data_IF_126179885758
#
_entry.id   IF_126179885758
#
_cell.length_a   1.000
_cell.length_b   1.000
_cell.length_c   1.000
_cell.angle_alpha   90.00
_cell.angle_beta   90.00
_cell.angle_gamma   90.00
#
_symmetry.space_group_name_H-M   'P 1'
#
loop_
_entity.id
_entity.type
_entity.pdbx_description
1 polymer ?
#
# COMPACT_ATOMS: atom_id res chain seq x y z
N UNK A 1 26.98 -14.95 -13.71
CA UNK A 1 27.26 -15.85 -12.78
C UNK A 1 26.50 -16.55 -12.34
N UNK A 2 26.08 -15.21 -10.95
CA UNK A 2 25.52 -15.64 -10.03
C UNK A 2 23.62 -16.60 -10.27
N UNK A 3 23.48 -15.38 -10.96
CA UNK A 3 21.69 -15.63 -11.32
C UNK A 3 21.62 -16.89 -11.93
N UNK A 4 22.52 -17.82 -13.19
CA UNK A 4 22.15 -18.57 -13.49
C UNK A 4 22.84 -19.94 -12.54
N UNK A 5 23.49 -19.75 -11.67
CA UNK A 5 23.30 -20.54 -10.70
C UNK A 5 22.04 -20.73 -9.56
N UNK A 6 21.49 -19.78 -9.21
CA UNK A 6 20.12 -20.06 -8.62
C UNK A 6 19.36 -20.45 -9.10
N UNK A 7 18.84 -20.04 -10.64
CA UNK A 7 18.09 -20.32 -11.09
C UNK A 7 18.05 -21.78 -11.42
N UNK A 8 19.09 -22.33 -11.37
CA UNK A 8 19.49 -23.92 -11.91
C UNK A 8 18.93 -24.61 -10.70
N UNK A 9 19.95 -24.00 -9.32
CA UNK A 9 19.12 -24.29 -7.86
C UNK A 9 17.56 -24.40 -7.76
N UNK A 10 16.58 -23.39 -8.50
CA UNK A 10 15.41 -23.03 -7.89
C UNK A 10 14.97 -24.55 -9.05
N UNK A 11 15.17 -24.46 -9.89
CA UNK A 11 15.28 -25.81 -11.51
C UNK A 11 14.94 -27.13 -10.74
N UNK A 12 16.15 -27.40 -9.77
CA UNK A 12 16.55 -28.57 -9.40
C UNK A 12 15.65 -28.70 -8.02
N UNK A 13 15.46 -28.07 -7.34
CA UNK A 13 14.38 -28.08 -6.20
C UNK A 13 12.79 -28.36 -6.49
N UNK A 14 12.81 -27.24 -8.00
CA UNK A 14 10.96 -27.89 -8.38
C UNK A 14 10.80 -29.67 -8.84
N UNK A 15 12.00 -29.72 -9.61
CA UNK A 15 11.83 -31.15 -9.96
C UNK A 15 12.04 -32.01 -9.12
N UNK A 16 12.99 -31.62 -8.11
CA UNK A 16 12.85 -33.24 -7.06
C UNK A 16 12.35 -33.17 -6.18
N UNK A 17 10.29 -31.78 -6.18
CA UNK A 17 10.01 -31.62 -5.05
C UNK A 17 8.67 -31.55 -5.84
N UNK A 18 9.21 -32.13 -7.05
CA UNK A 18 7.69 -32.60 -8.02
C UNK A 18 6.32 -30.62 -7.99
N UNK A 19 7.08 -29.89 -7.80
CA UNK A 19 6.41 -28.69 -8.03
C UNK A 19 5.71 -28.47 -9.48
N UNK A 20 4.50 -27.87 -9.42
CA UNK A 20 3.97 -27.72 -11.00
C UNK A 20 4.81 -26.34 -11.69
N UNK A 21 4.78 -25.39 -10.68
CA UNK A 21 5.58 -23.98 -11.29
C UNK A 21 6.18 -23.55 -10.23
N UNK A 22 6.66 -22.38 -10.52
CA UNK A 22 7.61 -21.43 -9.79
C UNK A 22 8.13 -20.30 -10.16
N UNK A 23 7.65 -19.21 -9.48
CA UNK A 23 7.81 -17.75 -10.10
C UNK A 23 8.45 -16.85 -9.46
N UNK A 24 9.37 -15.80 -10.54
CA UNK A 24 9.77 -14.59 -10.02
C UNK A 24 9.17 -13.57 -9.36
N UNK A 25 9.11 -12.90 -8.88
CA UNK A 25 7.98 -11.74 -8.79
C UNK A 25 8.71 -10.84 -8.91
N UNK A 26 8.57 -9.51 -9.23
CA UNK A 26 8.88 -8.35 -9.46
C UNK A 26 10.29 -8.11 -9.61
N UNK A 27 11.23 -8.73 -10.72
CA UNK A 27 12.63 -8.58 -11.05
C UNK A 27 12.54 -7.17 -11.21
N UNK A 28 13.95 -6.33 -11.24
CA UNK A 28 13.98 -5.37 -12.51
C UNK A 28 14.21 -5.81 -13.47
N UNK A 29 14.30 -4.77 -14.78
CA UNK A 29 13.86 -4.55 -15.88
C UNK A 29 15.40 -5.08 -16.51
N UNK A 30 16.33 -4.88 -16.05
CA UNK A 30 17.59 -5.21 -16.16
C UNK A 30 17.91 -6.62 -16.45
N UNK A 31 16.87 -7.38 -16.28
CA UNK A 31 17.20 -8.54 -15.22
C UNK A 31 16.59 -9.07 -16.25
N UNK A 32 15.54 -8.66 -17.06
CA UNK A 32 14.35 -9.57 -17.76
C UNK A 32 15.35 -10.72 -19.09
N UNK A 33 16.19 -10.06 -19.03
CA UNK A 33 16.85 -10.64 -20.45
C UNK A 33 17.47 -11.84 -20.26
N UNK A 34 18.12 -11.59 -19.05
CA UNK A 34 18.73 -13.08 -18.04
C UNK A 34 17.81 -14.09 -18.06
N UNK A 35 16.49 -13.59 -17.75
CA UNK A 35 15.28 -14.78 -17.75
C UNK A 35 15.31 -15.54 -18.81
N UNK A 36 14.54 -14.47 -19.79
CA UNK A 36 14.50 -14.67 -21.32
C UNK A 36 15.47 -15.48 -22.19
N UNK A 37 16.70 -15.53 -21.79
CA UNK A 37 17.63 -16.47 -22.23
C UNK A 37 18.08 -18.03 -21.79
N UNK A 38 17.45 -17.89 -20.62
CA UNK A 38 17.15 -19.04 -19.64
C UNK A 38 15.64 -20.26 -20.05
N UNK A 39 15.30 -19.46 -21.24
CA UNK A 39 13.62 -20.05 -21.22
C UNK A 39 12.76 -20.00 -20.50
N UNK A 40 12.98 -18.90 -19.39
CA UNK A 40 11.59 -18.51 -18.84
C UNK A 40 10.70 -17.55 -19.12
N UNK A 41 9.17 -17.80 -18.97
CA UNK A 41 8.50 -17.52 -19.70
C UNK A 41 7.81 -15.85 -18.72
N UNK A 42 8.21 -14.54 -19.84
CA UNK A 42 7.72 -13.13 -18.97
C UNK A 42 6.53 -13.03 -18.98
N UNK A 43 6.12 -12.42 -17.75
CA UNK A 43 4.78 -12.22 -17.41
C UNK A 43 4.45 -10.53 -17.60
N UNK A 44 3.94 -9.64 -18.26
CA UNK A 44 3.67 -8.39 -18.03
C UNK A 44 2.63 -7.95 -17.42
N UNK A 45 2.41 -7.16 -15.92
CA UNK A 45 1.48 -6.56 -15.74
C UNK A 45 1.45 -5.44 -15.13
N UNK A 46 0.81 -4.69 -15.23
CA UNK A 46 0.37 -2.85 -14.68
C UNK A 46 0.27 -2.73 -13.44
N UNK A 47 1.28 -1.85 -12.59
CA UNK A 47 0.79 -1.59 -11.08
C UNK A 47 1.00 -0.21 -11.36
N UNK A 48 0.34 0.55 -10.31
CA UNK A 48 -0.04 2.06 -10.59
C UNK A 48 0.55 2.88 -9.45
N UNK A 49 1.63 3.62 -10.02
CA UNK A 49 2.85 3.66 -8.67
C UNK A 49 2.47 5.58 -8.75
N UNK A 50 2.63 6.17 -7.70
CA UNK A 50 2.95 7.29 -7.28
C UNK A 50 4.43 7.82 -7.16
N UNK A 51 5.00 8.90 -7.88
CA UNK A 51 6.70 8.99 -8.21
C UNK A 51 6.17 10.83 -7.16
N UNK A 52 7.24 11.11 -6.34
CA UNK A 52 7.34 12.12 -5.76
C UNK A 52 8.49 13.03 -7.17
N UNK A 53 7.85 14.44 -7.23
CA UNK A 53 8.13 14.92 -8.36
C UNK A 53 8.82 16.23 -7.30
N UNK A 54 9.54 15.88 -6.78
CA UNK A 54 10.16 16.97 -5.11
C UNK A 54 8.74 18.09 -5.47
N UNK A 55 7.95 17.02 -4.74
CA UNK A 55 7.06 18.03 -4.04
C UNK A 55 7.14 18.76 -2.78
N UNK A 56 6.64 19.65 -2.87
CA UNK A 56 6.97 20.32 -0.81
C UNK A 56 5.61 20.09 -0.36
N UNK A 57 4.46 20.19 -0.54
CA UNK A 57 3.23 20.11 -0.55
C UNK A 57 2.16 19.39 -1.41
N UNK A 58 1.63 18.56 -0.37
CA UNK A 58 0.25 18.35 -0.99
C UNK A 58 -0.49 18.85 -2.49
N UNK A 59 -0.73 20.10 -1.85
CA UNK A 59 -1.09 21.56 -2.64
C UNK A 59 -0.23 20.99 -4.39
N UNK A 60 1.08 21.43 -3.96
CA UNK A 60 2.28 21.14 -4.96
C UNK A 60 1.30 20.49 -5.78
N UNK A 61 1.52 18.97 -5.52
CA UNK A 61 0.94 18.10 -6.18
C UNK A 61 -0.13 17.70 -7.03
N UNK A 62 -1.39 18.65 -6.08
CA UNK A 62 -2.41 18.65 -6.72
C UNK A 62 -2.64 19.32 -7.60
N UNK A 63 -1.99 20.41 -7.75
CA UNK A 63 -1.88 21.51 -8.62
C UNK A 63 -0.97 21.28 -10.11
N UNK A 64 -0.18 20.27 -9.96
CA UNK A 64 -0.30 19.64 -11.71
C UNK A 64 -1.88 18.27 -11.84
N UNK A 65 -2.49 18.69 -11.69
CA UNK A 65 -3.77 18.17 -12.53
C UNK A 65 -4.60 19.38 -12.79
N UNK A 66 -5.08 18.98 -14.29
CA UNK A 66 -6.11 19.57 -14.89
C UNK A 66 -7.08 19.85 -13.99
N UNK A 67 -7.93 21.43 -13.78
CA UNK A 67 -8.46 21.63 -13.07
C UNK A 67 -10.33 20.71 -12.38
N UNK A 68 -10.56 19.77 -13.31
CA UNK A 68 -11.69 19.26 -13.14
C UNK A 68 -10.93 17.69 -12.20
N UNK A 69 -9.64 17.56 -12.40
CA UNK A 69 -9.42 16.29 -11.60
C UNK A 69 -8.80 17.06 -10.14
N UNK A 70 -8.23 17.95 -10.29
CA UNK A 70 -7.77 18.68 -9.04
C UNK A 70 -8.91 18.80 -8.10
N UNK A 71 -10.12 20.03 -8.50
CA UNK A 71 -11.28 19.94 -8.10
C UNK A 71 -11.98 18.61 -7.59
N UNK A 72 -11.86 17.36 -7.91
CA UNK A 72 -12.14 16.03 -7.52
C UNK A 72 -12.18 15.78 -6.11
N UNK A 73 -10.49 15.52 -6.35
CA UNK A 73 -9.49 15.31 -5.07
C UNK A 73 -10.16 16.15 -4.04
N UNK A 74 -9.54 17.54 -4.29
CA UNK A 74 -10.49 18.20 -3.18
C UNK A 74 -11.80 17.84 -2.71
N UNK A 75 -12.65 18.06 -3.46
CA UNK A 75 -14.38 17.11 -2.88
C UNK A 75 -14.20 16.07 -1.87
N UNK A 76 -13.04 15.15 -2.27
CA UNK A 76 -13.30 14.18 -2.21
C UNK A 76 -12.70 14.29 -0.38
N UNK A 77 -11.31 14.57 -0.19
CA UNK A 77 -10.98 15.28 0.73
C UNK A 77 -12.05 15.99 1.78
N UNK A 78 -12.93 16.54 0.86
CA UNK A 78 -13.96 17.74 1.67
C UNK A 78 -14.87 16.71 2.17
N UNK A 79 -15.44 16.12 2.02
CA UNK A 79 -16.67 14.92 1.85
C UNK A 79 -15.73 14.05 3.11
N UNK A 80 -15.22 13.59 3.04
CA UNK A 80 -14.50 13.07 4.68
C UNK A 80 -14.59 13.56 5.23
N UNK A 81 -14.32 15.21 5.93
CA UNK A 81 -14.27 16.37 6.75
C UNK A 81 -15.92 16.72 6.95
N UNK A 82 -16.57 16.82 6.02
CA UNK A 82 -18.09 17.18 6.31
C UNK A 82 -18.66 15.74 6.89
N UNK A 83 -18.39 14.79 6.91
CA UNK A 83 -18.66 13.50 7.44
C UNK A 83 -18.59 13.41 9.12
N UNK A 84 -17.50 14.29 9.58
CA UNK A 84 -17.30 14.23 11.12
C UNK A 84 -16.12 13.41 11.11
N UNK A 85 -15.15 13.17 9.90
CA UNK A 85 -13.96 12.24 10.01
C UNK A 85 -13.31 13.11 10.56
N UNK A 86 -12.18 12.63 11.09
CA UNK A 86 -11.21 13.67 11.47
C UNK A 86 -9.75 11.84 11.34
N UNK A 87 -8.58 12.42 10.48
CA UNK A 87 -7.63 11.81 10.27
C UNK A 87 -5.95 11.48 11.02
N UNK A 88 -5.95 10.70 11.36
CA UNK A 88 -4.22 10.82 12.01
C UNK A 88 -3.82 9.57 11.35
N UNK A 89 -2.24 10.12 11.54
CA UNK A 89 -1.30 9.46 10.68
C UNK A 89 -0.02 9.35 12.36
N UNK A 90 0.27 7.65 12.22
CA UNK A 90 1.33 7.42 13.35
C UNK A 90 2.34 6.43 13.07
N UNK A 91 3.64 6.79 13.35
CA UNK A 91 4.86 5.95 12.66
C UNK A 91 5.75 6.05 13.78
N UNK A 92 6.75 5.09 13.52
CA UNK A 92 7.69 4.61 14.24
C UNK A 92 7.45 5.21 15.80
N UNK A 93 7.72 6.14 16.76
CA UNK A 93 7.55 5.65 18.11
C UNK A 93 5.96 6.03 18.50
N UNK A 94 5.46 6.88 17.26
CA UNK A 94 3.86 6.82 17.79
C UNK A 94 2.71 6.19 18.01
N UNK A 95 3.79 4.98 17.44
CA UNK A 95 2.59 3.54 17.25
C UNK A 95 2.66 2.68 19.16
N UNK A 96 1.72 2.13 19.38
CA UNK A 96 1.47 1.59 20.39
C UNK A 96 0.54 0.28 19.87
N UNK A 97 0.65 -0.61 21.18
CA UNK A 97 -0.32 -1.76 21.02
C UNK A 97 -1.65 -2.10 20.68
N UNK A 98 -2.49 -0.62 21.48
CA UNK A 98 -3.67 -0.17 20.88
C UNK A 98 -4.09 0.07 19.76
N UNK A 99 -3.05 1.36 19.12
CA UNK A 99 -3.60 1.64 17.70
C UNK A 99 -3.75 0.35 16.93
N UNK A 100 -2.39 -0.05 17.11
CA UNK A 100 -2.14 -1.86 16.12
C UNK A 100 -3.35 -2.48 16.35
N UNK A 101 -3.91 -2.86 17.39
CA UNK A 101 -4.81 -3.96 17.99
C UNK A 101 -6.48 -3.50 17.41
N UNK A 102 -6.66 -2.24 17.61
CA UNK A 102 -7.90 -1.27 17.02
C UNK A 102 -7.76 -1.45 15.10
N UNK A 103 -6.44 -1.43 14.59
CA UNK A 103 -6.17 -1.96 13.72
C UNK A 103 -6.21 -3.17 12.65
N UNK A 104 -5.99 -4.05 13.86
CA UNK A 104 -6.12 -5.72 13.40
C UNK A 104 -7.62 -5.99 13.26
N UNK A 105 -8.42 -5.46 14.37
CA UNK A 105 -9.83 -5.53 14.29
C UNK A 105 -10.40 -5.13 12.75
N UNK A 106 -9.99 -3.64 12.29
CA UNK A 106 -10.02 -3.43 10.95
C UNK A 106 -9.92 -4.21 10.23
N UNK A 107 -8.88 -5.05 9.89
CA UNK A 107 -8.57 -5.80 8.65
C UNK A 107 -9.19 -6.92 9.26
N UNK A 108 -9.20 -7.81 10.28
CA UNK A 108 -10.55 -8.90 10.45
C UNK A 108 -11.60 -8.57 9.85
N UNK A 109 -12.65 -7.70 10.21
CA UNK A 109 -13.63 -7.11 9.46
C UNK A 109 -13.87 -7.09 7.96
N UNK A 110 -12.85 -6.48 7.73
CA UNK A 110 -12.85 -6.10 5.99
C UNK A 110 -12.65 -7.89 5.27
N UNK A 111 -12.00 -8.13 6.01
CA UNK A 111 -11.57 -9.63 5.22
C UNK A 111 -12.78 -10.81 5.64
N UNK A 112 -13.53 -10.81 7.02
CA UNK A 112 -14.60 -11.46 6.87
C UNK A 112 -15.80 -11.06 5.77
N UNK A 113 -15.98 -9.74 5.77
CA UNK A 113 -16.69 -9.03 4.80
C UNK A 113 -16.74 -9.17 3.17
N UNK A 114 -15.54 -9.45 3.23
CA UNK A 114 -14.87 -9.65 1.22
C UNK A 114 -14.51 -10.95 0.96
N UNK A 115 -14.10 -11.58 2.05
CA UNK A 115 -13.97 -13.15 1.69
C UNK A 115 -14.19 -14.46 2.43
N UNK A 116 -15.17 -14.25 3.60
CA UNK A 116 -16.10 -14.98 3.83
C UNK A 116 -15.01 -15.73 5.32
N UNK A 117 -13.27 -15.14 5.28
CA UNK A 117 -12.68 -15.36 6.44
C UNK A 117 -11.89 -14.42 6.84
N UNK A 118 -11.45 -14.53 8.22
CA UNK A 118 -10.81 -13.76 9.14
C UNK A 118 -9.48 -12.95 8.50
N UNK A 119 -9.04 -13.41 7.14
CA UNK A 119 -7.65 -13.44 6.58
C UNK A 119 -6.51 -14.24 6.73
N UNK A 120 -5.35 -13.92 6.77
CA UNK A 120 -3.93 -14.68 6.44
C UNK A 120 -3.20 -14.59 7.88
N UNK A 121 -3.25 -13.02 8.30
CA UNK A 121 -2.00 -12.37 9.23
C UNK A 121 -3.15 -13.04 10.64
N UNK A 122 -2.10 -13.00 12.05
CA UNK A 122 -2.68 -13.50 13.21
C UNK A 122 -2.27 -12.49 13.83
N UNK A 123 -3.00 -12.44 15.18
CA UNK A 123 -2.73 -11.32 16.10
C UNK A 123 -1.06 -11.11 16.57
N UNK A 124 -0.20 -11.99 16.55
CA UNK A 124 0.75 -11.96 16.74
C UNK A 124 1.74 -11.63 15.56
N UNK A 125 1.70 -11.39 14.47
CA UNK A 125 1.85 -10.75 13.71
C UNK A 125 1.84 -9.16 13.72
N UNK A 126 0.74 -8.78 14.05
CA UNK A 126 0.93 -7.10 13.93
C UNK A 126 1.39 -6.54 15.49
N UNK A 127 1.25 -7.40 16.68
CA UNK A 127 2.07 -7.47 17.52
C UNK A 127 4.16 -7.44 17.21
N UNK A 128 4.16 -8.30 16.50
CA UNK A 128 5.55 -8.54 16.22
C UNK A 128 6.21 -7.32 15.31
N UNK A 129 5.05 -6.98 14.45
CA UNK A 129 5.74 -5.69 13.27
C UNK A 129 5.76 -4.37 14.43
N UNK A 130 5.71 -4.11 16.06
CA UNK A 130 5.78 -3.31 16.27
C UNK A 130 7.00 -3.26 17.12
N UNK A 131 7.76 -4.76 17.60
CA UNK A 131 8.33 -5.00 18.35
C UNK A 131 9.78 -4.76 17.23
N UNK A 132 9.81 -5.48 16.05
CA UNK A 132 10.72 -5.29 15.08
C UNK A 132 11.33 -4.50 13.98
N UNK A 133 9.67 -4.14 13.66
CA UNK A 133 9.57 -3.24 12.52
C UNK A 133 8.99 -1.99 12.41
N UNK A 134 8.57 -1.25 13.60
CA UNK A 134 8.14 -0.03 14.25
C UNK A 134 7.92 1.12 12.96
N UNK A 135 10.04 1.51 13.08
CA UNK A 135 10.13 2.05 12.40
C UNK A 135 9.77 2.42 11.44
N UNK A 136 9.32 1.32 10.32
CA UNK A 136 8.92 0.47 8.83
C UNK A 136 7.66 1.16 8.73
N UNK A 137 6.80 0.98 10.06
CA UNK A 137 5.40 1.14 9.78
C UNK A 137 5.00 2.46 9.54
N UNK A 138 3.50 2.46 9.01
CA UNK A 138 2.69 3.57 8.98
C UNK A 138 1.31 3.71 8.89
N UNK A 139 0.52 3.84 9.96
CA UNK A 139 -0.93 3.47 10.39
C UNK A 139 -1.35 4.95 9.81
N UNK A 140 -2.55 4.94 9.04
CA UNK A 140 -3.63 5.97 9.02
C UNK A 140 -4.91 5.29 9.95
N UNK A 141 -5.47 6.15 10.41
CA UNK A 141 -6.60 6.14 11.29
C UNK A 141 -7.75 7.20 11.30
N UNK A 142 -8.84 6.34 11.51
CA UNK A 142 -9.88 7.37 10.78
C UNK A 142 -10.46 7.28 12.20
N UNK A 143 -11.08 8.41 12.76
CA UNK A 143 -12.17 9.21 13.55
C UNK A 143 -13.06 9.62 13.34
N UNK A 144 -14.28 8.97 13.97
CA UNK A 144 -15.25 9.49 13.84
C UNK A 144 -15.56 10.57 15.58
N UNK A 145 -15.98 12.21 14.89
CA UNK A 145 -15.65 13.16 16.15
C UNK A 145 -17.26 13.10 16.53
N UNK A 146 -18.27 12.38 16.48
CA UNK A 146 -19.41 12.49 17.10
C UNK A 146 -19.35 11.31 17.63
N UNK A 147 -19.21 10.10 17.28
CA UNK A 147 -19.08 8.87 18.32
C UNK A 147 -17.74 8.66 19.27
N UNK A 148 -16.54 9.60 18.65
CA UNK A 148 -15.30 9.54 19.49
C UNK A 148 -14.62 8.05 19.35
N UNK A 149 -14.76 7.02 18.28
CA UNK A 149 -14.68 6.16 17.95
C UNK A 149 -13.69 5.45 16.73
N UNK A 150 -12.60 5.26 16.97
CA UNK A 150 -12.24 4.77 15.21
C UNK A 150 -12.84 4.02 14.46
N UNK A 151 -13.06 4.50 13.23
CA UNK A 151 -14.24 3.94 12.01
C UNK A 151 -13.61 3.05 10.68
N UNK A 152 -12.04 3.37 10.79
CA UNK A 152 -11.03 2.65 10.03
C UNK A 152 -9.79 2.77 9.76
N UNK A 153 -9.17 2.64 8.81
CA UNK A 153 -7.58 3.00 8.57
C UNK A 153 -6.72 1.80 7.98
N UNK A 154 -5.76 2.30 7.46
CA UNK A 154 -4.96 1.85 6.77
C UNK A 154 -3.48 1.95 7.30
N UNK A 155 -2.58 0.89 6.79
CA UNK A 155 -0.94 0.52 7.16
C UNK A 155 -0.33 -0.04 5.86
N UNK A 156 0.81 1.01 6.10
CA UNK A 156 1.56 0.85 5.00
C UNK A 156 2.73 0.57 5.83
N UNK A 157 4.16 -0.04 4.50
CA UNK A 157 5.39 0.00 4.97
C UNK A 157 6.19 0.42 4.61
N UNK A 158 6.83 1.17 4.94
CA UNK A 158 8.01 2.41 4.72
C UNK A 158 9.55 1.32 4.70
N UNK A 159 10.53 2.05 3.43
CA UNK A 159 12.21 1.76 3.71
C UNK A 159 12.23 3.33 3.71
N UNK A 160 13.43 3.17 2.93
CA UNK A 160 14.41 4.70 3.18
C UNK A 160 13.36 5.24 2.05
N UNK A 161 13.04 4.86 0.90
CA UNK A 161 13.00 5.63 -0.31
C UNK A 161 11.71 5.69 -0.85
N UNK A 162 10.95 4.40 -0.31
CA UNK A 162 9.62 4.22 -0.92
C UNK A 162 8.52 3.81 0.18
N UNK A 163 7.11 4.11 -0.29
CA UNK A 163 5.71 4.26 0.62
C UNK A 163 5.20 2.69 0.33
N UNK A 164 4.75 1.45 0.81
CA UNK A 164 4.04 0.60 0.01
C UNK A 164 2.86 0.30 1.09
N UNK A 165 1.69 0.46 0.43
CA UNK A 165 0.40 0.33 0.72
C UNK A 165 -0.46 -0.70 0.98
N UNK A 166 -0.71 -1.80 1.84
CA UNK A 166 -0.65 -3.37 2.11
C UNK A 166 -2.03 -3.13 2.62
N UNK A 167 -2.62 -2.93 3.57
CA UNK A 167 -3.80 -3.15 4.79
C UNK A 167 -4.87 -2.03 4.31
N UNK A 168 -6.11 -2.52 4.18
CA UNK A 168 -7.36 -1.46 4.67
C UNK A 168 -8.56 -1.75 5.44
N UNK A 169 -8.74 -1.60 6.48
CA UNK A 169 -10.18 -2.20 6.83
C UNK A 169 -10.71 -0.85 7.38
N UNK A 170 -12.42 -1.09 7.37
CA UNK A 170 -13.12 -0.39 8.37
C UNK A 170 -14.50 -0.88 9.01
N UNK A 171 -14.63 -0.22 10.06
CA UNK A 171 -16.25 -1.08 10.76
C UNK A 171 -17.65 -0.15 10.01
N UNK A 172 -17.37 0.85 9.32
CA UNK A 172 -18.32 1.54 8.63
C UNK A 172 -18.04 2.19 7.55
N UNK A 173 -18.68 2.16 6.48
CA UNK A 173 -18.47 2.95 4.87
C UNK A 173 -18.92 4.15 5.07
N UNK A 174 -17.78 5.14 4.70
CA UNK A 174 -18.23 6.57 4.37
C UNK A 174 -17.39 7.26 3.43
N UNK A 175 -18.35 8.03 2.49
CA UNK A 175 -18.15 8.22 1.50
C UNK A 175 -16.50 9.06 1.05
N UNK A 176 -15.69 8.24 0.47
CA UNK A 176 -14.26 8.40 0.00
C UNK A 176 -12.93 8.04 0.93
N UNK A 177 -13.61 8.04 2.67
CA UNK A 177 -12.89 7.41 3.47
C UNK A 177 -11.76 6.73 3.23
N UNK A 178 -11.74 5.62 2.16
CA UNK A 178 -10.66 4.68 1.49
C UNK A 178 -9.92 5.55 0.30
N UNK A 179 -10.22 6.35 -0.37
CA UNK A 179 -9.20 7.31 -0.81
C UNK A 179 -8.37 8.14 -0.05
N UNK A 180 -8.86 8.80 1.30
CA UNK A 180 -8.32 9.51 1.90
C UNK A 180 -7.59 9.02 2.64
N UNK A 181 -7.65 7.86 3.46
CA UNK A 181 -6.29 7.06 4.15
C UNK A 181 -5.68 5.98 3.26
N UNK A 182 -6.20 5.35 2.34
CA UNK A 182 -5.13 4.83 1.63
C UNK A 182 -4.35 5.22 0.08
N UNK A 183 -4.93 6.27 -0.03
CA UNK A 183 -4.10 7.56 -1.50
C UNK A 183 -3.92 9.09 -0.80
N UNK A 184 -4.31 9.41 -0.73
CA UNK A 184 -4.07 11.14 -0.13
C UNK A 184 -3.10 11.13 0.97
N UNK A 185 -3.51 10.52 1.96
CA UNK A 185 -2.56 10.40 3.36
C UNK A 185 -1.30 9.87 3.03
N UNK A 186 -1.45 8.37 2.10
CA UNK A 186 -0.10 8.11 1.92
C UNK A 186 0.76 9.03 1.31
N UNK A 187 0.57 9.61 -0.06
CA UNK A 187 0.98 11.03 -0.78
C UNK A 187 1.81 12.20 0.15
N UNK A 188 0.42 12.10 1.19
CA UNK A 188 0.96 13.24 2.22
C UNK A 188 2.17 13.03 3.10
N UNK A 189 2.41 11.68 3.75
CA UNK A 189 3.09 11.36 4.06
C UNK A 189 4.48 11.34 3.46
N UNK A 190 4.18 10.20 2.38
CA UNK A 190 5.48 10.65 1.19
C UNK A 190 6.17 11.84 0.73
N UNK A 191 5.04 12.76 0.61
CA UNK A 191 5.85 14.05 -0.34
C UNK A 191 6.65 14.69 1.53
N UNK A 192 5.99 14.07 3.19
CA UNK A 192 6.52 15.33 3.90
C UNK A 192 8.04 14.41 4.42
N UNK A 193 7.88 13.45 4.42
CA UNK A 193 9.20 12.44 4.40
C UNK A 193 10.19 12.34 3.50
N UNK A 194 10.04 13.18 2.39
CA UNK A 194 10.88 13.14 0.78
C UNK A 194 11.12 11.87 0.32
N UNK A 195 10.60 10.34 0.77
CA UNK A 195 10.11 9.35 -0.36
C UNK A 195 9.99 9.63 -1.52
N UNK A 196 10.66 8.60 -2.72
CA UNK A 196 10.68 8.90 -3.81
C UNK A 196 9.80 8.40 -4.91
N UNK A 197 8.89 7.34 -3.88
CA UNK A 197 7.75 6.69 -4.84
C UNK A 197 6.44 5.92 -4.12
N UNK A 198 5.38 6.07 -4.02
CA UNK A 198 4.67 5.26 -3.18
C UNK A 198 3.89 4.39 -4.08
N UNK A 199 3.47 2.84 -3.74
CA UNK A 199 2.76 1.99 -4.53
C UNK A 199 1.89 1.17 -3.40
N UNK A 200 0.52 1.77 -3.90
CA UNK A 200 -0.48 1.83 -3.17
C UNK A 200 -1.25 0.50 -3.40
N UNK A 201 -0.10 -0.86 -3.31
CA UNK A 201 -0.96 -1.97 -3.86
C UNK A 201 -1.49 -2.60 -5.38
N UNK A 202 -1.81 -3.66 -5.63
CA UNK A 202 -2.20 -4.03 -7.08
C UNK A 202 -3.92 -3.02 -6.76
N UNK A 203 -4.59 -3.39 -8.43
CA UNK A 203 -5.23 -3.06 -8.40
C UNK A 203 -5.85 -1.51 -8.65
N UNK A 204 -6.89 -1.18 -9.70
CA UNK A 204 -7.58 -0.06 -9.56
C UNK A 204 -7.41 1.05 -10.59
N UNK A 205 -7.93 1.12 -12.05
CA UNK A 205 -7.43 2.02 -12.79
C UNK A 205 -8.43 3.53 -12.19
N UNK A 206 -8.78 3.55 -10.96
CA UNK A 206 -9.33 4.50 -10.70
C UNK A 206 -8.28 5.57 -9.75
N UNK A 207 -6.72 4.77 -9.67
CA UNK A 207 -5.48 5.65 -8.98
C UNK A 207 -5.15 6.68 -9.78
N UNK A 208 -5.40 6.31 -11.25
CA UNK A 208 -5.00 7.46 -12.04
C UNK A 208 -5.80 8.60 -11.91
N UNK A 209 -7.02 8.74 -11.79
CA UNK A 209 -7.72 10.15 -11.29
C UNK A 209 -6.76 10.89 -10.25
N UNK A 210 -5.97 9.82 -9.32
CA UNK A 210 -5.54 10.22 -8.24
C UNK A 210 -3.79 10.83 -8.06
N UNK A 211 -3.55 10.69 -9.02
CA UNK A 211 -2.06 11.14 -9.93
C UNK A 211 -0.79 9.68 -10.07
N UNK A 212 -1.80 8.54 -9.44
CA UNK A 212 -0.66 7.65 -9.69
C UNK A 212 -0.72 7.37 -11.28
N UNK A 213 0.54 6.53 -12.13
CA UNK A 213 1.18 6.38 -13.17
C UNK A 213 1.03 4.91 -13.20
N UNK A 214 0.40 4.48 -14.34
CA UNK A 214 0.52 3.00 -14.40
C UNK A 214 2.21 2.49 -14.97
N UNK A 215 2.39 1.80 -13.94
CA UNK A 215 4.37 1.28 -14.12
C UNK A 215 4.11 -0.09 -14.57
N UNK A 216 4.91 -0.66 -16.10
CA UNK A 216 4.83 -2.25 -16.19
C UNK A 216 5.72 -2.64 -15.22
N UNK A 217 5.28 -4.34 -14.55
CA UNK A 217 5.71 -4.89 -13.62
C UNK A 217 5.80 -6.14 -14.64
N UNK A 218 6.53 -7.25 -13.85
CA UNK A 218 7.08 -8.47 -14.15
C UNK A 218 7.48 -9.27 -13.49
#
# INVERSE_FOLDING_TARGET
>A
QIFSLILSGVKKLSEENNLSSWHVLFPEEKDISVFSEKSLSVRKNAQFIWFNENFNTFDDFVNTFRSRHRKNVKKEREKVLNQGIDIKTFSGTDLNQELMMQFYEFYLSTNLKRSGHFGYLTKEFFEGCLDTINENIVLVLAKDTNSDSLVGGSMFFKDKENLYGRYWGCSAEYDCLHFECCYYQGIEFAIKNKLNKFDPGVQGEHKIKRGFKPTITY
#
